data_IF_588845308455
#
_entry.id   IF_588845308455
#
_cell.length_a   1.000
_cell.length_b   1.000
_cell.length_c   1.000
_cell.angle_alpha   90.00
_cell.angle_beta   90.00
_cell.angle_gamma   90.00
#
_symmetry.space_group_name_H-M   'P 1'
#
loop_
_entity.id
_entity.type
_entity.pdbx_description
1 polymer ?
#
# COMPACT_ATOMS: atom_id res chain seq x y z
N UNK A 1 -17.69 16.16 11.67
CA UNK A 1 -17.07 15.21 12.39
C UNK A 1 -17.07 13.68 11.15
N UNK A 2 -17.48 14.16 10.37
CA UNK A 2 -17.03 12.68 9.12
C UNK A 2 -16.01 12.53 8.53
N UNK A 3 -15.13 13.77 8.10
CA UNK A 3 -13.68 13.98 7.66
C UNK A 3 -12.70 13.66 8.76
N UNK A 4 -13.28 13.58 9.84
CA UNK A 4 -12.44 13.34 10.87
C UNK A 4 -12.26 11.60 11.01
N UNK A 5 -13.46 10.79 11.14
CA UNK A 5 -13.40 9.53 10.26
C UNK A 5 -12.82 9.08 9.54
N UNK A 6 -13.02 9.54 8.64
CA UNK A 6 -11.98 9.70 7.48
C UNK A 6 -10.47 9.04 7.62
N UNK A 7 -9.89 10.39 8.68
CA UNK A 7 -8.98 10.77 8.73
C UNK A 7 -8.34 9.70 9.96
N UNK A 8 -9.40 9.49 10.63
CA UNK A 8 -9.45 8.02 11.49
C UNK A 8 -9.01 6.72 11.19
N UNK A 9 -10.01 6.71 10.29
CA UNK A 9 -9.64 5.24 9.46
C UNK A 9 -7.94 4.71 8.84
N UNK A 10 -7.80 6.18 7.69
CA UNK A 10 -5.87 6.42 7.20
C UNK A 10 -5.04 6.01 8.53
N UNK A 11 -5.20 6.50 9.57
CA UNK A 11 -4.71 6.59 10.84
C UNK A 11 -3.96 5.57 11.27
N UNK A 12 -5.43 4.96 11.47
CA UNK A 12 -5.56 3.12 11.95
C UNK A 12 -4.79 2.38 11.14
N UNK A 13 -5.37 2.53 9.88
CA UNK A 13 -4.76 1.58 8.79
C UNK A 13 -3.58 1.58 8.05
N UNK A 14 -2.84 3.34 8.69
CA UNK A 14 -1.35 3.18 8.89
C UNK A 14 -0.92 2.63 10.08
N UNK A 15 -0.99 2.69 11.33
CA UNK A 15 -0.71 2.03 12.22
C UNK A 15 -0.58 0.33 11.98
N UNK A 16 -1.66 -0.38 11.86
CA UNK A 16 -1.92 -1.38 11.79
C UNK A 16 -0.79 -2.11 10.89
N UNK A 17 -0.61 -1.53 10.12
CA UNK A 17 0.48 -1.83 8.46
C UNK A 17 1.80 -1.77 9.06
N UNK A 18 1.92 -0.83 9.70
CA UNK A 18 3.35 -0.74 10.62
C UNK A 18 3.52 -1.89 11.68
N UNK A 19 2.45 -1.90 12.12
CA UNK A 19 2.74 -3.26 13.26
C UNK A 19 2.88 -4.69 12.66
N UNK A 20 2.41 -4.63 11.46
CA UNK A 20 2.61 -5.91 10.11
C UNK A 20 3.75 -6.32 9.89
N UNK A 21 4.11 -4.81 9.24
CA UNK A 21 6.01 -4.74 8.91
C UNK A 21 6.89 -4.74 9.98
N UNK A 22 6.54 -4.49 10.97
CA UNK A 22 7.69 -4.49 12.50
C UNK A 22 7.36 -5.94 12.56
N UNK A 23 6.58 -7.19 12.86
CA UNK A 23 6.30 -8.00 13.22
C UNK A 23 6.74 -9.38 12.37
N UNK A 24 6.81 -8.61 11.18
CA UNK A 24 7.24 -9.82 9.82
C UNK A 24 8.61 -9.11 9.33
N UNK A 25 9.38 -10.28 8.72
CA UNK A 25 10.96 -9.92 8.30
C UNK A 25 10.52 -9.86 6.56
N UNK A 26 10.94 -9.17 6.13
CA UNK A 26 11.20 -9.06 4.64
C UNK A 26 11.52 -10.15 3.82
N UNK A 27 11.15 -10.09 2.85
CA UNK A 27 11.31 -11.65 1.93
C UNK A 27 12.95 -11.98 2.19
N UNK A 28 12.84 -12.94 2.76
CA UNK A 28 13.93 -14.11 2.60
C UNK A 28 13.61 -14.92 1.79
N UNK A 29 15.21 -15.29 1.19
CA UNK A 29 15.70 -16.28 -0.32
C UNK A 29 15.10 -17.93 0.62
N UNK A 30 14.68 -18.25 1.47
CA UNK A 30 14.59 -19.20 2.52
C UNK A 30 13.11 -19.60 1.92
N UNK A 31 12.66 -20.69 1.21
CA UNK A 31 11.28 -21.38 0.76
C UNK A 31 10.42 -21.09 1.89
N UNK A 32 10.93 -21.75 3.25
CA UNK A 32 10.13 -22.07 4.66
C UNK A 32 9.20 -20.69 5.27
N UNK A 33 9.65 -19.60 4.79
CA UNK A 33 9.33 -18.22 5.12
C UNK A 33 8.20 -17.83 4.47
N UNK A 34 7.73 -18.13 3.28
CA UNK A 34 6.38 -17.44 2.95
C UNK A 34 5.39 -16.67 3.30
N UNK A 35 4.72 -16.55 4.39
CA UNK A 35 3.82 -16.79 4.88
C UNK A 35 3.80 -15.11 5.46
N UNK A 36 5.20 -15.43 6.20
CA UNK A 36 5.61 -13.56 6.94
C UNK A 36 6.26 -12.50 6.33
N UNK A 37 6.88 -13.39 4.90
CA UNK A 37 6.80 -12.40 3.46
C UNK A 37 5.64 -11.87 3.03
N UNK A 38 4.68 -12.46 2.88
CA UNK A 38 3.89 -12.09 2.69
C UNK A 38 2.34 -11.01 3.15
N UNK A 39 2.73 -11.46 4.60
CA UNK A 39 2.36 -10.73 5.21
C UNK A 39 3.04 -9.41 5.42
N UNK A 40 4.30 -8.91 5.79
CA UNK A 40 5.30 -7.97 5.58
C UNK A 40 4.48 -7.28 4.14
N UNK A 41 4.47 -7.41 2.91
CA UNK A 41 4.32 -7.11 1.89
C UNK A 41 3.11 -6.49 1.88
N UNK A 42 1.72 -7.10 2.33
CA UNK A 42 1.11 -6.69 2.80
C UNK A 42 0.53 -5.62 3.44
N UNK A 43 1.36 -5.91 4.59
CA UNK A 43 1.28 -4.11 5.18
C UNK A 43 1.85 -3.41 4.74
N UNK A 44 3.03 -3.52 3.85
CA UNK A 44 3.76 -2.45 2.84
C UNK A 44 2.71 -1.79 1.72
N UNK A 45 1.74 -2.76 1.21
CA UNK A 45 0.87 -2.23 0.54
C UNK A 45 -0.56 -1.99 0.53
N UNK A 46 -0.65 -1.57 2.25
CA UNK A 46 -1.74 -0.98 3.50
C UNK A 46 -0.95 0.67 3.26
N UNK A 47 0.19 0.80 4.16
CA UNK A 47 0.58 1.76 4.48
C UNK A 47 0.76 2.62 2.82
N UNK A 48 1.41 2.06 1.94
CA UNK A 48 1.37 2.82 0.67
C UNK A 48 -0.13 2.98 0.10
N UNK A 49 -1.00 2.17 0.05
CA UNK A 49 -2.58 2.75 -0.02
C UNK A 49 -2.79 3.98 0.44
N UNK A 50 -2.48 3.60 1.96
CA UNK A 50 -3.18 4.86 3.12
C UNK A 50 -2.44 6.62 2.50
N UNK A 51 -1.12 6.33 2.08
CA UNK A 51 -0.43 7.63 1.94
C UNK A 51 -1.10 8.01 0.59
N UNK A 52 -1.01 7.16 -0.37
CA UNK A 52 -1.54 7.79 -1.55
C UNK A 52 -2.97 8.17 -1.59
N UNK A 53 -3.97 7.56 -0.57
CA UNK A 53 -5.38 8.09 -0.07
C UNK A 53 -5.41 9.38 0.60
N UNK A 54 -4.23 9.50 1.26
CA UNK A 54 -4.55 11.01 2.08
C UNK A 54 -3.49 11.88 1.24
N UNK A 55 -2.71 11.77 0.25
CA UNK A 55 -2.48 12.57 -0.84
C UNK A 55 -3.34 13.45 -1.79
N UNK A 56 -4.21 12.02 -1.89
CA UNK A 56 -5.65 12.31 -3.03
C UNK A 56 -6.90 13.31 -2.15
N UNK A 57 -6.58 13.52 -0.61
CA UNK A 57 -7.31 14.36 -0.18
C UNK A 57 -6.96 16.05 -0.32
N UNK A 58 -5.74 16.33 -0.53
CA UNK A 58 -5.55 17.53 -1.66
C UNK A 58 -6.36 18.35 -2.39
N UNK A 59 -6.05 16.94 -3.28
CA UNK A 59 -6.29 16.98 -4.56
C UNK A 59 -7.55 17.42 -5.22
N UNK A 60 -8.35 18.50 -5.59
CA UNK A 60 -9.65 18.66 -6.74
C UNK A 60 -10.11 17.87 -7.59
N UNK A 61 -9.32 17.58 -8.44
CA UNK A 61 -9.40 17.12 -9.97
C UNK A 61 -9.59 15.43 -9.85
N UNK A 62 -10.26 14.95 -10.41
CA UNK A 62 -10.20 13.32 -10.77
C UNK A 62 -8.78 13.09 -11.36
N UNK A 63 -8.76 13.58 -12.52
CA UNK A 63 -7.58 13.33 -13.24
C UNK A 63 -6.05 13.68 -12.08
N UNK A 64 -6.05 14.61 -11.45
CA UNK A 64 -4.87 14.75 -10.98
C UNK A 64 -4.77 13.52 -9.49
N UNK A 65 -5.60 13.15 -9.02
CA UNK A 65 -5.83 12.01 -7.90
C UNK A 65 -5.22 10.47 -8.89
N UNK A 66 -5.34 10.28 -9.86
CA UNK A 66 -5.45 8.72 -10.79
C UNK A 66 -3.85 8.95 -10.92
N UNK A 67 -3.45 10.48 -11.84
CA UNK A 67 -1.92 10.46 -11.92
C UNK A 67 -1.21 10.43 -10.44
N UNK A 68 -1.40 11.50 -9.19
CA UNK A 68 -1.10 11.10 -8.28
C UNK A 68 -0.64 9.55 -7.79
N UNK A 69 -1.44 8.61 -7.60
CA UNK A 69 -2.22 7.40 -7.52
C UNK A 69 -0.81 6.28 -8.37
N UNK A 70 -0.96 6.49 -9.76
CA UNK A 70 -0.15 5.78 -10.49
C UNK A 70 1.40 6.30 -10.23
N UNK A 71 1.60 7.99 -10.07
CA UNK A 71 3.27 8.36 -9.66
C UNK A 71 3.69 7.38 -8.46
N UNK A 72 2.89 7.66 -7.55
CA UNK A 72 3.10 7.27 -5.97
C UNK A 72 3.51 5.41 -6.48
N UNK A 73 2.73 5.03 -6.85
CA UNK A 73 2.54 3.22 -7.44
C UNK A 73 4.32 3.01 -8.40
N UNK A 74 4.20 3.72 -9.22
CA UNK A 74 5.57 3.99 -9.74
C UNK A 74 6.90 4.09 -9.17
N UNK A 75 6.53 4.78 -8.00
CA UNK A 75 7.78 5.25 -7.29
C UNK A 75 8.42 4.35 -6.18
N UNK A 76 7.16 3.67 -6.31
CA UNK A 76 7.11 2.25 -5.08
C UNK A 76 7.83 1.19 -5.64
N UNK A 77 7.26 1.25 -6.88
CA UNK A 77 7.72 -0.19 -7.21
C UNK A 77 9.43 -0.02 -7.99
N UNK A 78 9.73 1.49 -7.80
CA UNK A 78 11.47 1.69 -7.85
C UNK A 78 11.85 1.68 -6.74
N UNK A 79 11.23 2.08 -5.81
CA UNK A 79 12.16 1.49 -4.54
C UNK A 79 12.51 0.42 -4.28
N UNK A 80 11.14 -0.31 -4.58
CA UNK A 80 10.95 -1.77 -4.52
C UNK A 80 12.28 -3.05 -5.11
N UNK A 81 12.39 -1.89 -6.54
CA UNK A 81 13.56 -2.63 -6.89
C UNK A 81 14.60 -2.46 -7.10
N UNK A 82 14.68 -1.12 -6.34
CA UNK A 82 16.01 -1.12 -5.81
C UNK A 82 16.78 -1.73 -4.67
N UNK A 83 15.67 -1.90 -3.63
CA UNK A 83 15.90 -2.55 -2.31
C UNK A 83 16.46 -4.02 -2.99
N UNK A 84 15.43 -4.78 -3.51
CA UNK A 84 15.51 -5.88 -3.98
C UNK A 84 16.25 -6.42 -4.77
N UNK A 85 16.66 -5.54 -5.73
CA UNK A 85 17.62 -5.77 -7.27
C UNK A 85 18.96 -6.83 -6.74
N UNK A 86 19.52 -6.74 -5.42
CA UNK A 86 20.83 -7.65 -5.16
C UNK A 86 20.33 -9.01 -5.20
N UNK A 87 18.99 -9.45 -4.99
CA UNK A 87 18.84 -10.54 -5.03
C UNK A 87 18.59 -11.62 -6.08
N UNK A 88 19.26 -12.46 -6.97
CA UNK A 88 19.02 -12.97 -8.26
C UNK A 88 17.88 -13.94 -8.03
N UNK A 89 17.73 -14.15 -7.28
CA UNK A 89 16.62 -15.40 -6.96
C UNK A 89 15.35 -14.81 -7.12
N UNK A 90 15.15 -13.87 -6.39
CA UNK A 90 14.08 -12.82 -6.05
C UNK A 90 13.23 -12.60 -7.17
N UNK A 91 13.17 -12.71 -8.73
CA UNK A 91 12.17 -12.02 -9.71
C UNK A 91 11.01 -12.67 -9.22
N UNK A 92 10.84 -14.42 -9.00
CA UNK A 92 9.36 -15.03 -8.56
C UNK A 92 9.14 -14.64 -7.51
N UNK A 93 9.62 -14.01 -6.64
CA UNK A 93 8.95 -13.47 -5.16
C UNK A 93 8.96 -11.88 -5.41
N UNK A 94 9.33 -11.16 -6.12
CA UNK A 94 8.88 -10.18 -6.57
C UNK A 94 7.94 -10.02 -7.09
N UNK A 95 7.27 -10.89 -8.32
CA UNK A 95 6.17 -11.12 -8.85
C UNK A 95 5.13 -11.43 -7.85
N UNK A 96 5.09 -11.97 -6.95
CA UNK A 96 4.40 -12.43 -5.96
C UNK A 96 4.20 -11.05 -5.13
N UNK A 97 5.34 -10.43 -4.64
CA UNK A 97 5.05 -9.15 -4.26
C UNK A 97 4.50 -8.25 -4.77
N UNK A 98 4.77 -7.82 -6.16
CA UNK A 98 3.68 -7.05 -6.85
C UNK A 98 2.52 -7.85 -6.84
N UNK A 99 2.34 -8.99 -7.10
CA UNK A 99 0.48 -9.09 -6.95
C UNK A 99 -0.15 -8.83 -6.02
N UNK A 100 0.52 -9.41 -4.67
CA UNK A 100 0.34 -8.44 -3.42
C UNK A 100 0.12 -7.13 -3.12
N UNK A 101 1.01 -6.31 -3.62
CA UNK A 101 0.64 -4.97 -4.18
C UNK A 101 -0.37 -4.57 -4.52
N UNK A 102 -0.38 -5.23 -6.00
CA UNK A 102 -1.91 -4.98 -6.22
C UNK A 102 -2.76 -5.35 -6.34
N UNK A 103 -3.21 -6.22 -5.57
CA UNK A 103 -4.27 -6.50 -5.28
C UNK A 103 -5.21 -6.08 -3.52
N UNK A 104 -3.98 -6.27 -2.98
CA UNK A 104 -4.05 -5.48 -1.18
C UNK A 104 -4.15 -3.77 -1.98
N UNK A 105 -3.17 -3.23 -2.18
CA UNK A 105 -3.15 -2.06 -2.63
C UNK A 105 -4.68 -1.49 -2.88
N UNK A 106 -5.16 -1.95 -4.09
CA UNK A 106 -6.29 -1.91 -4.99
C UNK A 106 -7.41 -1.88 -3.95
N UNK A 107 -7.27 -3.04 -3.67
CA UNK A 107 -8.59 -2.98 -2.66
C UNK A 107 -8.63 -1.87 -1.36
N UNK A 108 -7.19 -1.49 -0.77
CA UNK A 108 -7.23 -0.81 0.14
C UNK A 108 -7.68 0.86 -0.67
N UNK A 109 -7.16 1.19 -1.72
CA UNK A 109 -7.64 2.26 -2.22
C UNK A 109 -9.35 2.78 -2.48
N UNK A 110 -9.43 0.91 -3.41
CA UNK A 110 -11.67 0.89 -3.24
C UNK A 110 -11.99 1.35 -2.31
N UNK A 111 -11.81 0.66 -0.79
CA UNK A 111 -12.14 0.95 0.60
C UNK A 111 -12.14 2.68 0.79
N UNK A 112 -10.87 2.74 0.74
CA UNK A 112 -10.66 4.53 1.06
C UNK A 112 -11.33 5.13 0.15
N UNK A 113 -11.46 5.07 -1.34
CA UNK A 113 -12.67 6.09 -2.14
C UNK A 113 -13.72 5.59 -1.60
N UNK A 114 -14.64 4.90 -1.37
CA UNK A 114 -15.99 4.64 -0.99
C UNK A 114 -15.87 5.37 0.59
N UNK A 115 -15.30 5.14 1.27
CA UNK A 115 -15.30 5.49 2.38
C UNK A 115 -15.00 7.13 2.15
N UNK A 116 -14.53 7.70 1.57
CA UNK A 116 -14.13 9.14 1.46
C UNK A 116 -15.83 9.83 0.69
N UNK A 117 -16.36 9.14 -0.68
CA UNK A 117 -17.21 9.28 -1.01
C UNK A 117 -18.44 9.24 0.17
N UNK A 118 -18.78 8.12 1.28
CA UNK A 118 -19.74 7.91 1.84
C UNK A 118 -19.51 9.44 2.78
N UNK A 119 -18.47 9.72 3.57
CA UNK A 119 -18.34 10.34 4.68
C UNK A 119 -18.03 11.83 4.26
N UNK A 120 -17.52 12.40 3.17
CA UNK A 120 -16.43 13.47 2.61
C UNK A 120 -17.42 14.11 1.57
N UNK A 121 -17.64 13.43 0.73
CA UNK A 121 -18.87 14.29 -0.30
C UNK A 121 -20.08 13.96 0.13
N UNK A 122 -21.15 15.01 -0.11
CA UNK A 122 -22.35 14.77 -0.25
C UNK A 122 -23.16 14.24 -1.32
#
# INVERSE_FOLDING_TARGET
>A
MKKYLFGAYLLLSFIVALSICNANLPIEDEMTNSLNSLRFLSGEAILLGSISSAGALFYKGRKERIILAIFTAVLLLLLYTILYSAWLTVYLRIAEGFFVLLIVGSIHYFISFLLRNLLIKP
#
